data_IF_361220293848
#
_entry.id   IF_361220293848
#
_cell.length_a   1.000
_cell.length_b   1.000
_cell.length_c   1.000
_cell.angle_alpha   90.00
_cell.angle_beta   90.00
_cell.angle_gamma   90.00
#
_symmetry.space_group_name_H-M   'P 1'
#
loop_
_entity.id
_entity.type
_entity.pdbx_description
1 polymer ?
#
# COMPACT_ATOMS: atom_id res chain seq x y z
N UNK A 1 7.20 55.56 29.49
CA UNK A 1 5.88 54.55 29.70
C UNK A 1 4.71 54.73 28.57
N UNK A 2 4.30 54.37 28.06
CA UNK A 2 4.09 52.79 28.77
C UNK A 2 4.59 51.43 27.10
N UNK A 3 4.29 50.77 27.71
CA UNK A 3 5.04 49.56 26.92
C UNK A 3 3.83 49.07 26.48
N UNK A 4 3.56 48.91 24.92
CA UNK A 4 2.87 48.05 24.78
C UNK A 4 3.37 46.56 24.23
N UNK A 5 3.07 45.62 24.91
CA UNK A 5 3.40 43.96 25.00
C UNK A 5 2.62 43.75 23.57
N UNK A 6 3.57 42.81 23.02
CA UNK A 6 3.04 41.91 21.69
C UNK A 6 2.33 39.90 22.54
N UNK A 7 0.42 40.36 22.03
CA UNK A 7 -0.03 39.39 22.23
C UNK A 7 0.01 38.33 21.26
N UNK A 8 0.89 37.01 21.81
CA UNK A 8 1.23 35.42 21.16
C UNK A 8 -0.03 35.03 21.32
N UNK A 9 -0.95 34.76 19.80
CA UNK A 9 -1.99 33.97 19.72
C UNK A 9 -1.57 32.65 20.08
N UNK A 10 -2.69 31.97 21.06
CA UNK A 10 -2.34 30.81 21.36
C UNK A 10 -2.83 29.77 20.37
N UNK A 11 -1.68 29.35 20.03
CA UNK A 11 -2.07 28.03 18.91
C UNK A 11 -2.63 26.42 20.36
N UNK A 12 -3.81 26.44 19.59
CA UNK A 12 -4.59 25.49 20.42
C UNK A 12 -3.38 24.13 20.48
N UNK A 13 -3.71 23.45 21.30
CA UNK A 13 -2.99 22.44 21.73
C UNK A 13 -3.73 21.24 20.77
N UNK A 14 -3.15 20.72 19.61
CA UNK A 14 -3.20 19.69 19.18
C UNK A 14 -3.38 18.52 19.84
N UNK A 15 -4.39 17.60 20.58
CA UNK A 15 -4.39 16.58 21.41
C UNK A 15 -3.97 15.37 20.99
N UNK A 16 -2.80 14.70 21.06
CA UNK A 16 -2.71 13.73 20.28
C UNK A 16 -3.11 13.06 20.68
N UNK A 17 -3.99 11.71 20.24
CA UNK A 17 -4.75 10.70 20.69
C UNK A 17 -3.50 9.33 21.11
N UNK A 18 -4.62 8.49 22.11
CA UNK A 18 -3.51 7.66 22.82
C UNK A 18 -3.01 6.85 22.52
N UNK A 19 -1.92 7.38 23.04
CA UNK A 19 -0.70 6.78 22.64
C UNK A 19 -0.06 6.36 24.19
N UNK A 20 0.59 4.94 23.94
CA UNK A 20 0.98 4.03 24.55
C UNK A 20 2.45 4.80 25.06
N UNK A 21 2.77 4.99 26.17
CA UNK A 21 4.04 6.21 26.73
C UNK A 21 5.80 5.61 26.54
N UNK A 22 5.43 4.34 25.26
CA UNK A 22 6.76 3.32 25.17
C UNK A 22 7.61 4.13 23.79
N UNK A 23 6.64 4.60 23.10
CA UNK A 23 7.47 5.18 21.60
C UNK A 23 7.81 6.89 21.63
N UNK A 24 8.59 7.37 21.77
CA UNK A 24 9.47 9.03 21.73
C UNK A 24 9.37 9.48 20.51
N UNK A 25 8.37 8.52 19.28
CA UNK A 25 8.34 9.49 18.12
C UNK A 25 7.01 8.85 17.31
N UNK A 26 6.09 8.08 17.88
CA UNK A 26 4.95 7.49 17.75
C UNK A 26 5.50 6.46 16.80
N UNK A 27 3.65 6.06 16.48
CA UNK A 27 3.98 4.43 15.38
C UNK A 27 3.26 4.78 14.25
N UNK A 28 3.39 4.32 12.92
CA UNK A 28 2.48 3.53 11.74
C UNK A 28 1.66 2.86 12.36
N UNK A 29 0.74 3.35 11.90
CA UNK A 29 -0.74 2.33 11.73
C UNK A 29 -1.75 2.10 10.25
N UNK A 30 -1.29 0.85 9.68
CA UNK A 30 -1.85 0.78 8.76
C UNK A 30 -3.44 -0.07 8.37
N UNK A 31 -4.28 0.78 8.09
CA UNK A 31 -5.47 0.24 8.11
C UNK A 31 -6.03 0.21 6.87
N UNK A 32 -6.47 -0.73 6.03
CA UNK A 32 -6.96 -1.38 4.47
C UNK A 32 -8.45 -0.61 4.73
N UNK A 33 -8.92 -0.28 3.54
CA UNK A 33 -10.58 0.63 3.37
C UNK A 33 -11.02 -0.76 3.02
N UNK A 34 -12.13 -1.63 3.97
CA UNK A 34 -12.86 -2.50 3.58
C UNK A 34 -13.98 -2.03 3.09
N UNK A 35 -14.73 -1.08 2.99
CA UNK A 35 -15.54 -0.24 2.40
C UNK A 35 -15.23 -0.36 1.14
N UNK A 36 -14.49 0.06 0.30
CA UNK A 36 -13.69 -0.01 -0.77
C UNK A 36 -13.55 -1.05 -1.10
N UNK A 37 -12.92 -2.15 -0.57
CA UNK A 37 -12.56 -3.58 -1.33
C UNK A 37 -14.49 -4.29 -1.39
N UNK A 38 -15.05 -4.13 -0.96
CA UNK A 38 -16.20 -4.24 -0.77
C UNK A 38 -16.86 -3.98 -1.98
N UNK A 39 -17.20 -2.54 -2.24
CA UNK A 39 -17.60 -1.80 -3.04
C UNK A 39 -17.36 -2.08 -4.59
N UNK A 40 -15.63 -2.23 -4.46
CA UNK A 40 -15.04 -2.37 -6.43
C UNK A 40 -14.75 -4.18 -6.45
N UNK A 41 -14.67 -4.66 -5.63
CA UNK A 41 -14.30 -6.63 -5.77
C UNK A 41 -15.65 -6.38 -6.99
N UNK A 42 -14.72 -7.41 -7.97
CA UNK A 42 -15.36 -8.16 -9.34
C UNK A 42 -14.61 -9.41 -9.54
N UNK A 43 -15.22 -10.14 -10.71
CA UNK A 43 -14.94 -11.28 -10.97
C UNK A 43 -14.71 -11.03 -12.51
N UNK A 44 -13.25 -11.24 -12.77
CA UNK A 44 -12.70 -10.94 -13.97
C UNK A 44 -11.96 -12.03 -14.97
N UNK A 45 -12.40 -12.77 -16.08
CA UNK A 45 -12.13 -13.57 -16.80
C UNK A 45 -10.98 -13.24 -17.79
N UNK A 46 -9.89 -13.64 -17.96
CA UNK A 46 -8.79 -12.67 -18.72
C UNK A 46 -7.71 -13.96 -19.21
N UNK A 47 -7.44 -14.02 -20.24
CA UNK A 47 -6.33 -14.90 -21.08
C UNK A 47 -5.09 -14.27 -20.71
N UNK A 48 -4.35 -15.58 -20.69
CA UNK A 48 -2.97 -15.99 -20.01
C UNK A 48 -2.02 -15.00 -20.96
N UNK A 49 -2.28 -14.84 -22.40
CA UNK A 49 -1.61 -13.50 -23.07
C UNK A 49 -1.51 -12.23 -22.70
N UNK A 50 -2.85 -11.94 -21.84
CA UNK A 50 -2.44 -10.84 -21.33
C UNK A 50 -2.49 -10.38 -19.89
N UNK A 51 -1.71 -12.02 -19.15
CA UNK A 51 -1.64 -12.05 -17.82
C UNK A 51 0.28 -12.03 -18.10
N UNK A 52 0.39 -12.32 -19.10
CA UNK A 52 2.30 -12.96 -19.28
C UNK A 52 3.07 -11.87 -18.40
N UNK A 53 3.39 -10.93 -18.21
CA UNK A 53 3.80 -9.93 -17.04
C UNK A 53 3.52 -10.34 -15.82
N UNK A 54 2.35 -10.80 -15.21
CA UNK A 54 1.73 -10.85 -13.76
C UNK A 54 2.51 -12.56 -13.88
N UNK A 55 2.52 -13.14 -14.83
CA UNK A 55 2.68 -14.81 -14.59
C UNK A 55 4.56 -14.52 -14.61
N UNK A 56 5.17 -13.77 -15.25
CA UNK A 56 6.96 -13.93 -15.06
C UNK A 56 6.61 -13.18 -13.66
N UNK A 57 5.91 -12.36 -13.03
CA UNK A 57 6.29 -11.53 -11.78
C UNK A 57 5.18 -12.62 -11.34
N UNK A 58 5.31 -13.81 -10.92
CA UNK A 58 4.75 -15.04 -9.88
C UNK A 58 3.44 -14.41 -9.24
N UNK A 59 2.59 -13.59 -9.77
CA UNK A 59 1.46 -13.03 -8.94
C UNK A 59 0.39 -13.94 -9.62
N UNK A 60 0.16 -15.73 -9.90
CA UNK A 60 -0.86 -16.30 -10.66
C UNK A 60 -0.88 -17.37 -9.86
N UNK A 61 -1.29 -18.23 -9.54
CA UNK A 61 -1.39 -19.59 -8.84
C UNK A 61 -0.92 -20.58 -9.46
N UNK A 62 -0.50 -21.21 -8.59
CA UNK A 62 0.59 -22.63 -8.90
C UNK A 62 0.12 -23.43 -10.73
N UNK A 63 -1.11 -23.60 -10.98
CA UNK A 63 -1.94 -23.82 -11.72
C UNK A 63 -2.00 -23.09 -13.13
N UNK A 64 -0.97 -21.70 -12.93
CA UNK A 64 -0.82 -21.29 -14.22
C UNK A 64 0.14 -21.58 -14.63
N UNK A 65 1.15 -22.35 -14.07
CA UNK A 65 2.74 -22.81 -14.57
C UNK A 65 2.89 -24.29 -15.21
N UNK A 66 2.27 -25.02 -14.83
CA UNK A 66 2.23 -25.71 -16.19
C UNK A 66 2.10 -25.58 -17.38
N UNK A 67 3.07 -27.25 -17.57
CA UNK A 67 3.45 -27.46 -19.19
C UNK A 67 2.33 -27.17 -20.05
N UNK A 68 1.14 -27.32 -19.98
CA UNK A 68 0.25 -27.68 -20.79
C UNK A 68 -0.44 -26.26 -20.89
N UNK A 69 -0.49 -25.30 -19.90
CA UNK A 69 -0.95 -23.93 -20.34
C UNK A 69 -0.53 -23.13 -21.24
N UNK A 70 -2.07 -22.42 -22.23
CA UNK A 70 -1.61 -22.15 -23.18
C UNK A 70 -2.07 -20.53 -23.32
N UNK A 71 -1.49 -19.41 -24.18
CA UNK A 71 -1.36 -18.00 -24.16
C UNK A 71 -3.25 -17.73 -24.24
N UNK A 72 -4.01 -18.21 -25.42
CA UNK A 72 -5.46 -18.70 -24.98
C UNK A 72 -6.12 -19.06 -24.01
N UNK A 73 -5.56 -20.09 -23.26
CA UNK A 73 -5.96 -20.19 -22.03
C UNK A 73 -6.90 -18.97 -21.14
N UNK A 74 -7.50 -19.14 -19.93
CA UNK A 74 -8.02 -18.20 -19.12
C UNK A 74 -7.78 -18.68 -17.84
N UNK A 75 -8.07 -17.21 -17.06
CA UNK A 75 -8.21 -17.62 -15.71
C UNK A 75 -8.80 -16.72 -15.22
N UNK A 76 -9.33 -17.32 -13.82
CA UNK A 76 -10.65 -16.65 -13.14
C UNK A 76 -9.99 -15.52 -12.09
N UNK A 77 -9.98 -14.10 -11.84
CA UNK A 77 -9.62 -13.07 -11.01
C UNK A 77 -10.05 -12.85 -10.69
N UNK A 78 -10.33 -12.61 -9.26
CA UNK A 78 -10.79 -12.06 -7.98
C UNK A 78 -10.06 -10.78 -7.70
N UNK A 79 -10.34 -9.77 -8.51
CA UNK A 79 -10.05 -8.03 -8.75
C UNK A 79 -10.32 -7.31 -7.20
N UNK A 80 -9.97 -6.61 -6.65
CA UNK A 80 -10.17 -5.26 -5.71
C UNK A 80 -9.27 -4.34 -5.45
N UNK A 81 -9.68 -3.30 -5.15
CA UNK A 81 -8.69 -2.37 -4.82
C UNK A 81 -7.72 -2.81 -3.87
N UNK A 82 -6.28 -2.03 -3.39
CA UNK A 82 -5.56 -2.24 -2.40
C UNK A 82 -5.44 -0.64 -1.84
N UNK A 83 -6.32 -0.29 -1.45
CA UNK A 83 -5.70 0.86 -0.66
C UNK A 83 -5.89 0.98 0.39
N UNK A 84 -4.62 1.43 1.63
CA UNK A 84 -3.99 1.21 2.91
C UNK A 84 -3.89 2.59 3.66
N UNK A 85 -4.39 3.06 4.52
CA UNK A 85 -4.57 4.46 5.46
C UNK A 85 -3.53 4.53 6.40
N UNK A 86 -2.62 5.39 6.08
CA UNK A 86 -1.67 5.57 7.81
C UNK A 86 -2.48 6.23 8.88
N UNK A 87 -3.00 5.80 9.90
CA UNK A 87 -3.80 6.51 11.15
C UNK A 87 -3.04 6.62 12.23
N UNK A 88 -1.73 6.10 12.47
CA UNK A 88 -1.09 6.07 12.97
C UNK A 88 -0.34 7.57 13.37
N UNK A 89 0.69 7.80 13.97
CA UNK A 89 1.38 9.07 14.42
C UNK A 89 2.49 9.61 13.70
N UNK A 90 3.10 8.30 12.78
CA UNK A 90 4.29 8.55 12.15
C UNK A 90 4.37 8.24 10.88
N UNK A 91 5.55 8.70 10.22
CA UNK A 91 5.05 7.63 8.86
C UNK A 91 5.78 6.32 8.85
N UNK A 92 4.95 5.76 8.02
CA UNK A 92 4.86 4.27 7.27
C UNK A 92 6.61 4.48 6.23
N UNK A 93 7.95 3.77 6.61
CA UNK A 93 9.17 3.95 6.08
C UNK A 93 9.21 2.47 5.04
N UNK A 94 9.67 2.64 4.40
CA UNK A 94 10.52 1.22 3.19
C UNK A 94 11.30 0.40 4.48
N UNK A 95 10.70 -1.11 4.40
CA UNK A 95 12.01 -1.80 4.89
C UNK A 95 13.61 -2.47 4.16
N UNK A 96 13.29 -1.51 2.76
CA UNK A 96 14.33 -1.71 1.70
C UNK A 96 15.01 -0.52 2.05
N UNK A 97 16.32 -0.18 1.99
CA UNK A 97 17.10 0.88 1.47
C UNK A 97 17.27 0.94 0.23
N UNK A 98 17.30 2.09 -0.29
CA UNK A 98 16.76 2.74 -1.65
C UNK A 98 17.40 2.00 -3.21
N UNK A 99 18.78 1.53 -2.30
CA UNK A 99 19.34 0.56 -3.59
C UNK A 99 18.94 -0.85 -3.59
N UNK A 100 18.29 -1.09 -2.85
CA UNK A 100 17.87 -2.42 -2.81
C UNK A 100 16.63 -2.40 -3.38
N UNK A 101 16.00 -1.80 -3.61
CA UNK A 101 14.19 -1.69 -4.25
C UNK A 101 14.49 -2.37 -5.62
N UNK A 102 13.05 -2.94 -5.86
CA UNK A 102 13.42 -4.01 -6.88
C UNK A 102 12.27 -3.23 -8.15
N UNK A 103 12.46 -3.21 -9.40
CA UNK A 103 11.92 -2.87 -10.13
C UNK A 103 10.86 -3.47 -10.83
N UNK A 104 9.48 -3.59 -10.56
CA UNK A 104 8.63 -4.22 -11.27
C UNK A 104 7.86 -3.82 -12.74
N UNK A 105 8.21 -4.29 -14.18
CA UNK A 105 7.80 -4.13 -15.50
C UNK A 105 6.32 -3.74 -15.48
N UNK A 106 6.21 -4.76 -14.87
CA UNK A 106 4.17 -4.72 -14.86
C UNK A 106 3.37 -3.39 -14.40
N UNK A 107 4.38 -2.80 -13.41
CA UNK A 107 4.21 -1.39 -13.02
C UNK A 107 4.59 -0.27 -13.44
N UNK A 108 5.81 -0.43 -13.71
CA UNK A 108 6.53 0.61 -14.14
C UNK A 108 6.89 1.42 -12.77
N UNK A 109 7.22 0.76 -11.91
CA UNK A 109 7.66 1.20 -10.87
C UNK A 109 8.92 0.55 -9.93
N UNK A 110 9.41 1.09 -8.99
CA UNK A 110 10.26 0.51 -7.61
C UNK A 110 9.31 0.25 -6.83
N UNK A 111 9.50 -1.06 -6.23
CA UNK A 111 8.83 -1.61 -5.08
C UNK A 111 9.92 -1.17 -4.00
N UNK A 112 9.43 -0.73 -2.31
CA UNK A 112 10.36 -0.94 -1.35
C UNK A 112 10.22 -1.86 -0.09
N UNK A 113 9.11 -2.49 -0.41
CA UNK A 113 8.66 -3.37 0.93
C UNK A 113 9.29 -4.50 0.18
N UNK A 114 9.68 -5.72 0.88
CA UNK A 114 9.48 -6.92 0.90
C UNK A 114 8.25 -7.77 0.39
N UNK A 115 7.83 -8.62 -0.82
CA UNK A 115 6.73 -9.29 -1.12
C UNK A 115 6.13 -10.34 0.83
#
# INVERSE_FOLDING_TARGET
AEYMGERPRQRGHYRPGYGTGYFQSGLPDLVPDPYYIQAATYVQKTSMYNLRCAAEENCLASSAYRSDVRDYDNRVLLRFPQRVKNQGTSDFLPSRPRYSWEWHSCHQHYHSMDE
#
